data_IF_514138905489
#
_entry.id   IF_514138905489
#
_cell.length_a   1.000
_cell.length_b   1.000
_cell.length_c   1.000
_cell.angle_alpha   90.00
_cell.angle_beta   90.00
_cell.angle_gamma   90.00
#
_symmetry.space_group_name_H-M   'P 1'
#
loop_
_entity.id
_entity.type
_entity.pdbx_description
1 polymer ?
#
# COMPACT_ATOMS: atom_id res chain seq x y z
N UNK A 1 6.74 3.68 10.90
CA UNK A 1 7.45 3.01 12.00
C UNK A 1 5.73 1.43 12.53
N UNK A 2 6.11 0.70 12.27
CA UNK A 2 5.34 -0.19 12.83
C UNK A 2 4.48 -0.30 14.39
N UNK A 3 3.69 -0.49 14.63
CA UNK A 3 2.72 -0.53 15.73
C UNK A 3 3.10 -1.84 16.27
N UNK A 4 3.06 -2.77 15.52
CA UNK A 4 3.01 -4.21 16.15
C UNK A 4 4.38 -4.90 16.44
N UNK A 5 5.38 -4.56 15.58
CA UNK A 5 6.54 -5.26 15.05
C UNK A 5 6.49 -6.58 13.98
N UNK A 6 5.19 -6.96 13.91
CA UNK A 6 4.69 -7.92 12.62
C UNK A 6 5.95 -7.84 11.43
N UNK A 7 6.88 -8.18 11.04
CA UNK A 7 7.85 -8.12 9.62
C UNK A 7 6.52 -8.47 8.50
N UNK A 8 5.25 -8.59 8.40
CA UNK A 8 4.46 -8.20 7.54
C UNK A 8 3.84 -6.90 7.00
N UNK A 9 3.97 -6.17 8.18
CA UNK A 9 3.18 -4.37 7.83
C UNK A 9 4.28 -4.31 7.18
N UNK A 10 5.99 -4.14 8.05
CA UNK A 10 6.89 -3.39 7.15
C UNK A 10 7.28 -3.99 5.78
N UNK A 11 6.55 -4.65 5.06
CA UNK A 11 6.60 -5.42 3.76
C UNK A 11 6.01 -4.63 3.15
N UNK A 12 4.64 -4.41 3.55
CA UNK A 12 3.34 -3.35 2.69
C UNK A 12 4.11 -1.92 3.06
N UNK A 13 4.51 -1.63 3.91
CA UNK A 13 4.99 -0.18 3.59
C UNK A 13 6.47 0.11 2.83
N UNK A 14 7.30 -0.88 3.24
CA UNK A 14 8.16 -1.34 1.98
C UNK A 14 7.93 -0.82 0.68
N UNK A 15 6.97 -1.50 0.18
CA UNK A 15 6.24 -1.71 -0.96
C UNK A 15 5.46 -0.34 -1.48
N UNK A 16 4.86 0.42 -0.45
CA UNK A 16 3.97 1.65 -0.86
C UNK A 16 5.10 2.42 -0.84
N UNK A 17 6.03 3.21 -0.04
CA UNK A 17 7.45 3.58 -0.10
C UNK A 17 8.13 3.44 -1.76
N UNK A 18 7.83 2.13 -2.02
CA UNK A 18 9.20 2.28 -2.84
C UNK A 18 8.35 3.02 -4.26
N UNK A 19 7.02 2.21 -4.44
CA UNK A 19 6.05 2.95 -5.14
C UNK A 19 6.16 4.46 -5.41
N UNK A 20 5.92 4.86 -4.29
CA UNK A 20 5.68 6.69 -4.02
C UNK A 20 7.05 7.12 -4.46
N UNK A 21 8.20 6.61 -4.10
CA UNK A 21 9.75 7.25 -4.55
C UNK A 21 9.86 6.82 -6.02
N UNK A 22 9.75 5.33 -6.80
CA UNK A 22 10.03 4.74 -8.02
C UNK A 22 9.16 5.83 -9.18
N UNK A 23 7.74 5.12 -8.91
CA UNK A 23 6.41 5.48 -9.63
C UNK A 23 6.29 7.22 -10.01
N UNK A 24 6.23 8.07 -8.42
CA UNK A 24 6.15 9.48 -8.82
C UNK A 24 6.79 10.11 -8.63
N UNK A 25 7.90 10.30 -7.19
CA UNK A 25 8.69 11.23 -7.43
C UNK A 25 10.19 10.80 -8.11
N UNK A 26 10.66 9.85 -8.83
CA UNK A 26 11.57 9.54 -9.51
C UNK A 26 11.58 10.73 -10.40
N UNK A 27 10.74 11.41 -11.58
CA UNK A 27 10.77 12.16 -11.93
C UNK A 27 10.98 13.77 -12.05
N UNK A 28 10.95 13.91 -10.58
CA UNK A 28 10.87 15.72 -10.01
C UNK A 28 12.49 15.83 -9.02
N UNK A 29 12.60 17.08 -9.56
CA UNK A 29 13.86 17.47 -9.44
C UNK A 29 13.82 18.50 -7.99
N UNK A 30 13.78 18.97 -7.06
CA UNK A 30 13.35 19.36 -5.89
C UNK A 30 14.92 20.09 -4.99
N UNK A 31 14.13 21.51 -5.03
CA UNK A 31 15.39 21.78 -4.78
C UNK A 31 15.41 22.35 -3.16
N UNK A 32 14.76 22.04 -2.57
CA UNK A 32 14.81 22.26 -1.27
C UNK A 32 13.85 21.39 -0.38
N UNK A 33 13.65 21.30 1.12
CA UNK A 33 12.98 19.72 1.99
C UNK A 33 11.65 20.76 1.95
N UNK A 34 10.99 21.85 1.85
CA UNK A 34 10.12 22.31 2.09
C UNK A 34 8.96 22.04 0.47
N UNK A 35 9.78 21.88 -0.95
CA UNK A 35 8.98 21.27 -1.77
C UNK A 35 9.17 19.51 -1.86
N UNK A 36 9.91 19.13 -1.51
CA UNK A 36 9.85 18.02 -1.26
C UNK A 36 8.94 17.52 -0.63
N UNK A 37 8.22 18.23 0.41
CA UNK A 37 6.98 17.97 1.49
C UNK A 37 5.87 18.35 0.90
N UNK A 38 5.95 19.51 -0.26
CA UNK A 38 4.46 19.55 -1.13
C UNK A 38 4.08 18.51 -1.70
N UNK A 39 5.40 18.37 -2.65
CA UNK A 39 4.72 17.18 -3.99
C UNK A 39 4.93 15.93 -2.76
N UNK A 40 5.70 15.68 -1.80
CA UNK A 40 5.10 14.25 -1.25
C UNK A 40 3.78 14.17 -1.10
N UNK A 41 2.86 15.39 -0.15
CA UNK A 41 1.72 15.88 0.17
C UNK A 41 0.58 15.10 -0.93
N UNK A 42 1.17 15.76 -2.39
CA UNK A 42 0.25 15.89 -3.17
C UNK A 42 0.26 14.77 -3.93
N UNK A 43 1.24 13.42 -4.07
CA UNK A 43 2.16 12.35 -4.13
C UNK A 43 0.92 11.29 -3.53
N UNK A 44 1.01 11.52 -1.98
CA UNK A 44 0.39 10.56 -1.58
C UNK A 44 -1.40 10.85 -1.44
N UNK A 45 -1.71 12.04 -1.61
CA UNK A 45 -3.44 12.54 -2.05
C UNK A 45 -3.50 11.90 -3.06
N UNK A 46 -2.30 11.29 -4.57
CA UNK A 46 -2.94 10.70 -5.56
C UNK A 46 -2.74 9.38 -5.78
N UNK A 47 -1.79 8.74 -5.00
CA UNK A 47 -2.22 7.63 -4.75
C UNK A 47 -2.71 7.30 -3.94
N UNK A 48 -3.90 7.66 -2.79
CA UNK A 48 -4.99 7.66 -2.38
C UNK A 48 -6.09 7.80 -2.54
N UNK A 49 -6.33 9.08 -3.40
CA UNK A 49 -7.41 9.08 -3.94
C UNK A 49 -7.77 8.68 -5.75
N UNK A 50 -6.78 8.83 -6.47
CA UNK A 50 -6.90 8.76 -8.08
C UNK A 50 -6.16 6.91 -8.31
N UNK A 51 -5.72 6.68 -7.52
CA UNK A 51 -4.68 5.28 -8.17
C UNK A 51 -5.95 4.17 -7.97
N UNK A 52 -6.43 3.46 -9.29
CA UNK A 52 -6.67 2.43 -9.06
C UNK A 52 -6.06 0.94 -8.83
N UNK A 53 -6.32 0.51 -7.83
CA UNK A 53 -5.71 -1.11 -7.43
C UNK A 53 -6.45 -2.35 -7.85
N UNK A 54 -6.06 -3.17 -8.25
CA UNK A 54 -6.75 -4.37 -8.93
C UNK A 54 -6.83 -5.21 -7.79
N UNK A 55 -6.02 -5.25 -6.34
CA UNK A 55 -6.10 -5.86 -5.29
C UNK A 55 -7.68 -5.52 -4.66
N UNK A 56 -7.84 -4.52 -4.45
CA UNK A 56 -8.80 -4.14 -4.25
C UNK A 56 -10.10 -3.61 -5.46
N UNK A 57 -10.62 -4.58 -6.53
CA UNK A 57 -11.11 -4.66 -7.69
C UNK A 57 -11.37 -3.15 -8.51
N UNK A 58 -9.99 -2.70 -9.00
CA UNK A 58 -9.79 -1.26 -9.27
C UNK A 58 -9.95 -0.26 -8.27
N UNK A 59 -10.52 0.00 -7.28
CA UNK A 59 -10.66 0.88 -6.33
C UNK A 59 -9.27 1.78 -5.98
N UNK A 60 -9.76 3.02 -5.62
CA UNK A 60 -9.12 3.62 -4.90
C UNK A 60 -8.60 3.00 -3.40
N UNK A 61 -7.65 3.61 -2.89
CA UNK A 61 -7.50 3.18 -1.42
C UNK A 61 -8.36 3.79 -0.22
N UNK A 62 -8.66 4.82 -0.76
CA UNK A 62 -9.63 6.17 0.16
C UNK A 62 -11.16 5.47 -0.09
N UNK A 63 -11.73 5.03 -1.42
CA UNK A 63 -12.72 4.53 -1.92
C UNK A 63 -12.88 3.55 -0.96
N UNK A 64 -12.10 2.59 -0.89
CA UNK A 64 -12.15 1.58 0.15
C UNK A 64 -12.37 1.59 1.64
N UNK A 65 -11.72 2.58 1.91
CA UNK A 65 -11.13 2.60 3.40
C UNK A 65 -12.56 3.47 3.52
N UNK A 66 -12.54 4.44 3.60
CA UNK A 66 -14.23 5.62 3.64
C UNK A 66 -15.60 4.91 3.80
N UNK A 67 -15.77 3.70 2.41
CA UNK A 67 -16.60 2.88 2.18
C UNK A 67 -17.04 1.99 2.71
N UNK A 68 -15.97 1.38 3.77
CA UNK A 68 -15.66 0.24 4.51
C UNK A 68 -15.98 -0.99 3.52
N UNK A 69 -15.49 -0.86 2.05
CA UNK A 69 -15.94 -2.36 1.22
C UNK A 69 -14.66 -2.89 1.31
N UNK A 70 -15.64 -4.34 1.61
CA UNK A 70 -14.81 -5.37 1.89
C UNK A 70 -14.49 -5.63 0.35
N UNK A 71 -13.00 -6.10 0.54
CA UNK A 71 -12.17 -6.56 -0.92
C UNK A 71 -11.90 -7.80 -0.48
N UNK A 72 -12.63 -8.42 -2.31
CA UNK A 72 -12.05 -9.86 -2.22
C UNK A 72 -10.50 -9.64 -3.14
N UNK A 73 -9.79 -11.06 -2.29
CA UNK A 73 -8.51 -10.99 -2.94
C UNK A 73 -8.63 -11.70 -4.62
N UNK A 74 -8.56 -10.94 -5.54
CA UNK A 74 -8.82 -11.51 -6.73
C UNK A 74 -7.44 -12.47 -6.95
N UNK A 75 -6.43 -12.68 -6.65
CA UNK A 75 -4.99 -13.54 -6.97
C UNK A 75 -4.99 -14.94 -6.10
N UNK A 76 -4.97 -15.85 -6.71
CA UNK A 76 -4.50 -17.14 -6.45
C UNK A 76 -3.60 -17.32 -5.06
N UNK A 77 -3.75 -17.55 -3.91
CA UNK A 77 -2.77 -17.75 -3.24
C UNK A 77 -2.63 -19.38 -3.22
N UNK A 78 -1.38 -19.38 -3.12
CA UNK A 78 -0.18 -21.00 -3.33
C UNK A 78 0.03 -21.20 -1.79
N UNK A 79 -0.17 -20.58 -0.66
CA UNK A 79 0.20 -21.11 0.63
C UNK A 79 -1.11 -21.76 0.96
N UNK A 80 -0.82 -23.28 0.91
CA UNK A 80 -1.45 -24.15 1.87
C UNK A 80 -1.69 -23.74 3.27
N UNK A 81 -2.55 -23.52 3.88
CA UNK A 81 -2.55 -23.84 5.62
C UNK A 81 -2.63 -25.10 5.85
N UNK A 82 -1.44 -25.29 6.03
CA UNK A 82 -0.87 -27.03 7.01
C UNK A 82 -1.83 -26.80 8.14
N UNK A 83 -2.51 -28.05 7.69
CA UNK A 83 -3.77 -28.11 8.95
C UNK A 83 -3.11 -29.07 10.30
N UNK A 84 -3.23 -27.57 11.56
CA UNK A 84 -2.23 -27.78 12.53
C UNK A 84 -2.90 -29.72 12.80
N UNK A 85 -2.52 -30.32 12.83
CA UNK A 85 -2.80 -31.46 13.20
C UNK A 85 -1.95 -31.34 14.73
N UNK A 86 -2.86 -31.36 15.75
CA UNK A 86 -2.63 -31.60 16.85
C UNK A 86 -3.29 -32.63 17.40
N UNK A 87 -2.12 -33.91 17.50
CA UNK A 87 -2.78 -35.21 17.69
C UNK A 87 -3.28 -35.15 19.27
N UNK A 88 -4.73 -34.76 19.84
CA UNK A 88 -4.88 -34.97 20.76
C UNK A 88 -4.11 -37.32 21.57
#
# INVERSE_FOLDING_TARGET
MTENGDPLENAIAERINGIIKEEYLNDYQVDSIEEASDLLEAVVDLYNNERPHMSIGNLTPNQVHHNNIKTEKLWKNYYIKSPIIVNQ
#
